data_IF_519547266072
#
_entry.id   IF_519547266072
#
_cell.length_a   1.000
_cell.length_b   1.000
_cell.length_c   1.000
_cell.angle_alpha   90.00
_cell.angle_beta   90.00
_cell.angle_gamma   90.00
#
_symmetry.space_group_name_H-M   'P 1'
#
loop_
_entity.id
_entity.type
_entity.pdbx_description
1 polymer ?
#
# COMPACT_ATOMS: atom_id res chain seq x y z
N UNK A 1 -13.91 3.95 19.63
CA UNK A 1 -13.51 2.71 18.51
C UNK A 1 -14.47 2.44 17.85
N UNK A 2 -14.07 2.26 16.28
CA UNK A 2 -15.29 2.11 14.98
C UNK A 2 -15.92 0.23 15.13
N UNK A 3 -15.67 -0.60 15.63
CA UNK A 3 -16.61 -1.60 15.97
C UNK A 3 -16.82 -1.59 17.23
N UNK A 4 -17.79 -2.16 17.16
CA UNK A 4 -19.20 -3.00 18.38
C UNK A 4 -19.15 -4.32 17.92
N UNK A 5 -19.49 -4.88 18.90
CA UNK A 5 -20.24 -6.72 19.20
C UNK A 5 -21.60 -6.48 17.51
N UNK A 6 -22.50 -5.88 18.02
CA UNK A 6 -23.79 -5.65 17.19
C UNK A 6 -23.14 -5.57 15.46
N UNK A 7 -22.37 -4.94 15.54
CA UNK A 7 -21.72 -5.30 13.75
C UNK A 7 -21.74 -6.88 13.42
N UNK A 8 -21.66 -7.73 14.38
CA UNK A 8 -21.84 -9.37 14.41
C UNK A 8 -22.77 -10.02 14.68
N UNK A 9 -23.73 -9.34 14.87
CA UNK A 9 -24.95 -9.48 15.69
C UNK A 9 -25.92 -10.34 14.08
N UNK A 10 -26.61 -11.33 14.43
CA UNK A 10 -27.06 -12.42 13.45
C UNK A 10 -25.93 -12.73 12.48
N UNK A 11 -25.02 -12.81 12.09
CA UNK A 11 -24.29 -13.19 11.81
C UNK A 11 -23.84 -14.91 11.81
N UNK A 12 -24.39 -15.47 10.57
CA UNK A 12 -23.93 -17.54 10.86
C UNK A 12 -23.02 -17.90 10.43
N UNK A 13 -22.03 -17.73 10.66
CA UNK A 13 -20.90 -18.06 10.39
C UNK A 13 -21.27 -20.22 10.14
N UNK A 14 -20.54 -20.65 9.68
CA UNK A 14 -20.46 -22.03 9.89
C UNK A 14 -19.59 -22.55 11.16
N UNK A 15 -20.81 -22.91 12.13
CA UNK A 15 -20.71 -23.08 13.55
C UNK A 15 -19.83 -23.85 13.69
N UNK A 16 -19.31 -24.87 12.61
CA UNK A 16 -18.03 -25.78 12.84
C UNK A 16 -16.71 -24.83 12.38
N UNK A 17 -16.14 -24.72 13.35
CA UNK A 17 -14.36 -24.39 13.03
C UNK A 17 -13.72 -25.30 12.07
N UNK A 18 -13.04 -25.29 11.20
CA UNK A 18 -12.14 -26.12 11.13
C UNK A 18 -10.53 -26.27 11.75
N UNK A 19 -10.67 -27.38 11.74
CA UNK A 19 -9.34 -27.58 12.36
C UNK A 19 -7.82 -27.13 11.65
N UNK A 20 -7.00 -25.74 12.21
CA UNK A 20 -6.12 -25.50 11.92
C UNK A 20 -4.96 -26.30 11.74
N UNK A 21 -4.21 -26.53 10.30
CA UNK A 21 -2.89 -27.09 9.93
C UNK A 21 -1.50 -26.41 10.81
N UNK A 22 -2.13 -25.47 11.30
CA UNK A 22 -0.24 -24.55 12.27
C UNK A 22 0.24 -25.58 12.83
N UNK A 23 1.72 -25.76 12.68
CA UNK A 23 2.16 -26.36 14.36
C UNK A 23 2.10 -25.95 15.26
N UNK A 24 1.88 -27.00 16.75
CA UNK A 24 1.98 -26.21 17.65
C UNK A 24 2.81 -25.04 17.96
N UNK A 25 4.08 -25.68 17.63
CA UNK A 25 5.21 -24.28 18.15
C UNK A 25 4.86 -22.85 17.32
N UNK A 26 4.21 -22.98 16.59
CA UNK A 26 4.21 -21.59 15.69
C UNK A 26 2.84 -20.83 16.42
N UNK A 27 1.61 -21.91 16.81
CA UNK A 27 0.85 -21.38 17.82
C UNK A 27 1.60 -21.00 19.47
N UNK A 28 2.51 -21.48 19.82
CA UNK A 28 3.12 -21.34 21.16
C UNK A 28 3.83 -20.24 21.27
N UNK A 29 4.37 -20.30 20.16
CA UNK A 29 5.07 -18.85 20.09
C UNK A 29 4.11 -17.66 19.74
N UNK A 30 3.01 -17.71 19.12
CA UNK A 30 2.12 -16.54 18.90
C UNK A 30 1.33 -16.45 20.39
N UNK A 31 1.08 -17.19 21.07
CA UNK A 31 0.87 -16.79 22.43
C UNK A 31 1.79 -16.36 23.46
N UNK A 32 3.13 -16.50 23.48
CA UNK A 32 4.19 -16.06 24.03
C UNK A 32 3.97 -14.58 23.72
N UNK A 33 4.29 -14.40 22.60
CA UNK A 33 3.80 -12.61 21.88
C UNK A 33 2.46 -12.22 21.81
N UNK A 34 1.64 -12.98 22.73
CA UNK A 34 0.49 -12.32 23.10
C UNK A 34 -0.58 -11.94 21.49
N UNK A 35 -0.22 -12.68 20.44
CA UNK A 35 -1.06 -12.64 19.35
C UNK A 35 -2.54 -13.25 19.42
N UNK A 36 -2.23 -14.04 20.58
CA UNK A 36 -3.61 -14.88 20.33
C UNK A 36 -3.45 -15.49 22.29
N UNK A 37 -4.87 -16.14 22.41
CA UNK A 37 -4.85 -16.58 23.97
C UNK A 37 -6.03 -18.25 23.73
N UNK A 38 -5.53 -19.04 24.77
CA UNK A 38 -6.48 -19.95 25.04
C UNK A 38 -7.93 -19.27 24.77
N UNK A 39 -9.10 -19.92 24.27
CA UNK A 39 -10.16 -19.03 24.16
C UNK A 39 -11.31 -19.64 25.68
N UNK A 40 -11.28 -18.48 26.47
CA UNK A 40 -12.02 -18.90 27.69
C UNK A 40 -13.48 -19.56 27.54
N UNK A 41 -14.18 -19.28 26.59
CA UNK A 41 -15.37 -19.81 26.41
C UNK A 41 -15.26 -21.24 26.12
N UNK A 42 -13.88 -21.89 25.67
CA UNK A 42 -13.78 -23.53 25.56
C UNK A 42 -14.61 -24.40 25.89
N UNK A 43 -14.79 -23.95 27.36
CA UNK A 43 -14.99 -24.96 27.88
C UNK A 43 -16.69 -25.43 27.77
N UNK A 44 -17.07 -24.55 27.12
CA UNK A 44 -19.17 -23.72 26.97
C UNK A 44 -18.85 -24.58 25.33
N UNK A 45 -17.90 -25.21 24.50
CA UNK A 45 -18.04 -25.46 23.38
C UNK A 45 -18.13 -27.27 22.82
N UNK A 46 -19.58 -27.07 23.07
CA UNK A 46 -20.44 -28.82 23.10
C UNK A 46 -20.41 -29.41 21.47
N UNK A 47 -19.07 -30.00 21.76
CA UNK A 47 -18.85 -31.06 20.55
C UNK A 47 -18.23 -30.06 18.53
N UNK A 48 -19.27 -29.60 18.09
CA UNK A 48 -18.94 -29.25 16.54
C UNK A 48 -19.18 -27.41 16.67
N UNK A 49 -20.20 -27.08 17.73
CA UNK A 49 -20.57 -25.83 17.33
C UNK A 49 -20.23 -25.03 18.68
N UNK A 50 -20.11 -23.58 18.23
CA UNK A 50 -19.79 -22.53 18.87
C UNK A 50 -20.79 -21.97 19.68
N UNK A 51 -20.34 -21.27 20.87
CA UNK A 51 -21.99 -20.74 21.54
C UNK A 51 -21.88 -19.22 20.80
N UNK A 52 -23.35 -18.96 21.16
CA UNK A 52 -23.61 -18.03 20.57
C UNK A 52 -22.44 -16.67 21.30
N UNK A 53 -22.27 -15.77 19.87
CA UNK A 53 -21.42 -14.54 20.59
C UNK A 53 -19.84 -15.20 19.96
N UNK A 54 -20.11 -16.21 19.58
CA UNK A 54 -18.74 -16.61 19.74
C UNK A 54 -18.28 -16.87 17.62
N UNK A 55 -17.61 -16.71 16.94
CA UNK A 55 -17.38 -17.08 15.43
C UNK A 55 -16.17 -17.59 15.37
N UNK A 56 -16.22 -18.46 14.41
CA UNK A 56 -14.92 -19.30 13.68
C UNK A 56 -14.34 -18.70 12.36
N UNK A 57 -12.61 -18.38 12.83
CA UNK A 57 -12.10 -18.08 11.86
C UNK A 57 -10.78 -19.00 10.87
N UNK A 58 -10.95 -19.27 9.78
CA UNK A 58 -9.63 -20.10 9.79
C UNK A 58 -8.60 -19.16 9.62
N UNK A 59 -6.98 -20.22 10.37
CA UNK A 59 -5.80 -19.69 10.22
C UNK A 59 -5.21 -20.82 9.70
N UNK A 60 -3.83 -20.03 9.30
CA UNK A 60 -3.02 -20.74 8.47
C UNK A 60 -1.70 -19.80 8.49
N UNK A 61 -0.44 -20.51 8.22
CA UNK A 61 0.41 -19.95 8.09
C UNK A 61 1.29 -19.55 6.17
N UNK A 62 1.85 -18.89 6.12
CA UNK A 62 2.58 -18.45 4.79
C UNK A 62 3.85 -18.29 5.32
N UNK A 63 5.00 -19.17 4.61
CA UNK A 63 5.96 -19.14 4.44
C UNK A 63 6.81 -17.65 4.06
N UNK A 64 7.21 -16.75 4.36
CA UNK A 64 7.93 -15.80 4.18
C UNK A 64 9.40 -15.96 3.81
N UNK A 65 10.16 -15.18 3.18
CA UNK A 65 11.45 -14.57 3.09
C UNK A 65 12.20 -14.41 4.73
N UNK A 66 13.29 -15.04 4.67
CA UNK A 66 14.11 -15.05 6.42
C UNK A 66 13.58 -16.22 7.36
N UNK A 67 13.01 -16.75 7.28
CA UNK A 67 12.59 -18.09 7.25
C UNK A 67 11.04 -17.77 8.30
N UNK A 68 11.11 -16.49 8.13
CA UNK A 68 9.61 -16.55 9.36
C UNK A 68 8.24 -16.62 8.70
N UNK A 69 7.22 -17.01 9.64
CA UNK A 69 5.96 -17.10 8.86
C UNK A 69 5.34 -16.66 9.43
N UNK A 70 4.14 -15.98 8.39
CA UNK A 70 3.10 -15.11 8.39
C UNK A 70 2.22 -15.84 9.05
N UNK A 71 1.27 -15.64 10.13
CA UNK A 71 -0.12 -15.75 10.45
C UNK A 71 -0.88 -15.26 9.60
N UNK A 72 -2.02 -15.96 8.97
CA UNK A 72 -3.15 -15.25 7.83
C UNK A 72 -4.32 -15.69 8.72
N UNK A 73 -5.07 -14.67 8.93
CA UNK A 73 -6.64 -14.91 9.48
C UNK A 73 -7.82 -15.09 7.96
N UNK A 74 -8.38 -15.76 8.18
CA UNK A 74 -9.41 -15.74 6.26
C UNK A 74 -10.78 -14.29 7.10
N UNK A 75 -10.66 -14.00 5.92
CA UNK A 75 -11.46 -12.87 5.89
C UNK A 75 -12.71 -13.27 5.96
N UNK A 76 -13.43 -14.05 6.52
CA UNK A 76 -14.92 -14.19 6.62
C UNK A 76 -15.74 -13.30 7.11
N UNK A 77 -14.90 -12.82 8.44
CA UNK A 77 -16.38 -12.06 8.71
C UNK A 77 -15.77 -10.32 8.23
N UNK A 78 -15.43 -10.08 7.18
CA UNK A 78 -15.34 -9.18 6.05
C UNK A 78 -16.79 -9.16 5.41
N UNK A 79 -17.41 -10.21 5.34
CA UNK A 79 -18.91 -10.20 4.74
C UNK A 79 -19.54 -9.49 5.87
N UNK A 80 -19.64 -9.40 6.55
CA UNK A 80 -20.68 -8.85 7.82
C UNK A 80 -20.59 -7.18 7.35
N UNK A 81 -19.53 -6.38 6.89
CA UNK A 81 -19.53 -5.01 6.67
C UNK A 81 -19.82 -4.47 5.07
N UNK A 82 -20.64 -3.66 5.73
CA UNK A 82 -21.15 -2.81 3.92
C UNK A 82 -20.20 -2.25 4.06
N UNK A 83 -19.44 -1.68 2.94
CA UNK A 83 -18.56 -0.86 2.43
C UNK A 83 -18.76 0.69 2.54
N UNK A 84 -20.54 0.95 2.68
CA UNK A 84 -20.56 2.16 3.06
C UNK A 84 -20.50 2.40 4.67
N UNK A 85 -20.20 1.21 5.65
CA UNK A 85 -19.70 1.55 7.08
C UNK A 85 -18.86 2.01 7.17
N UNK A 86 -17.46 1.38 6.70
CA UNK A 86 -15.80 1.51 6.25
C UNK A 86 -15.51 2.86 6.47
N UNK A 87 -14.59 3.16 7.34
CA UNK A 87 -13.99 4.39 7.53
C UNK A 87 -13.48 4.40 6.43
N UNK A 88 -13.67 5.70 5.63
CA UNK A 88 -13.06 6.34 4.19
C UNK A 88 -12.00 7.00 4.74
N UNK A 89 -11.05 6.19 4.23
CA UNK A 89 -9.19 6.98 3.95
C UNK A 89 -9.47 7.67 2.44
N UNK A 90 -8.98 9.07 2.72
CA UNK A 90 -8.45 9.61 1.64
C UNK A 90 -6.90 9.92 1.29
N UNK A 91 -6.66 8.78 0.19
CA UNK A 91 -4.90 8.84 -0.27
C UNK A 91 -5.12 9.84 -1.49
N UNK A 92 -3.35 10.41 -1.33
CA UNK A 92 -3.02 11.32 -2.16
C UNK A 92 -2.89 10.40 -3.25
N UNK A 93 -3.33 11.18 -4.61
CA UNK A 93 -3.15 10.32 -6.13
C UNK A 93 -1.96 10.11 -6.53
N UNK A 94 -1.00 9.26 -7.28
CA UNK A 94 0.51 9.23 -7.00
C UNK A 94 0.79 10.52 -8.00
N UNK A 95 -0.26 11.27 -8.85
CA UNK A 95 0.52 12.50 -9.60
C UNK A 95 0.67 13.68 -8.46
N UNK A 96 -0.78 13.59 -7.61
CA UNK A 96 -0.18 14.40 -6.64
C UNK A 96 0.94 14.30 -5.42
N UNK A 97 1.29 13.12 -5.17
CA UNK A 97 2.24 12.35 -4.35
C UNK A 97 3.81 13.02 -4.82
N UNK A 98 3.80 12.84 -6.40
CA UNK A 98 5.11 13.09 -7.46
C UNK A 98 4.78 14.59 -7.10
N UNK A 99 4.16 15.52 -7.54
CA UNK A 99 4.34 16.70 -7.38
C UNK A 99 4.59 17.57 -6.17
N UNK A 100 3.87 17.29 -5.23
CA UNK A 100 4.28 17.54 -3.68
C UNK A 100 5.87 16.94 -2.96
N UNK A 101 6.09 15.92 -3.97
CA UNK A 101 7.59 15.26 -3.54
C UNK A 101 8.76 16.30 -4.48
N UNK A 102 8.50 16.67 -5.42
CA UNK A 102 9.16 16.86 -6.11
C UNK A 102 10.39 17.96 -5.93
N UNK A 103 10.69 18.82 -5.37
CA UNK A 103 11.36 19.75 -4.72
C UNK A 103 12.12 18.83 -3.72
N UNK A 104 11.76 18.29 -2.91
CA UNK A 104 11.49 17.69 -1.50
C UNK A 104 13.39 17.79 -1.33
N UNK A 105 14.26 17.76 -0.97
CA UNK A 105 15.93 17.63 -0.69
C UNK A 105 16.01 16.57 0.25
N UNK A 106 15.17 16.64 1.41
CA UNK A 106 15.20 15.55 2.11
C UNK A 106 14.46 14.43 2.23
N UNK A 107 14.36 13.11 2.24
CA UNK A 107 13.11 11.93 2.58
C UNK A 107 13.96 11.23 3.59
N UNK A 108 12.78 10.77 4.23
CA UNK A 108 13.27 9.55 5.26
C UNK A 108 11.90 9.27 5.76
N UNK A 109 11.89 7.49 4.88
CA UNK A 109 11.27 6.56 5.01
C UNK A 109 11.44 6.05 5.94
N UNK A 110 9.82 6.02 6.96
CA UNK A 110 9.69 4.24 7.67
C UNK A 110 8.74 3.70 8.12
N UNK A 111 8.71 2.46 7.86
CA UNK A 111 7.98 1.37 8.14
C UNK A 111 7.89 0.56 9.50
N UNK A 112 6.73 0.85 9.84
CA UNK A 112 6.10 -0.52 10.89
C UNK A 112 6.34 -1.94 10.74
N UNK A 113 7.10 -2.40 11.79
CA UNK A 113 7.30 -3.85 12.22
C UNK A 113 6.07 -4.69 12.17
N UNK A 114 5.54 -6.05 11.87
CA UNK A 114 4.50 -6.44 12.39
C UNK A 114 3.23 -5.88 12.94
N UNK A 115 3.19 -4.89 12.15
CA UNK A 115 1.98 -3.41 12.45
C UNK A 115 0.90 -3.57 13.08
N UNK A 116 0.21 -4.75 12.58
CA UNK A 116 -0.77 -5.52 12.89
C UNK A 116 -1.00 -6.46 14.28
N UNK A 117 0.15 -7.31 14.34
CA UNK A 117 0.37 -7.94 15.65
C UNK A 117 0.76 -6.81 16.89
N UNK A 118 1.62 -5.78 16.56
CA UNK A 118 1.39 -4.70 17.97
C UNK A 118 0.32 -4.27 18.13
N UNK A 119 -0.61 -4.40 17.10
CA UNK A 119 -2.14 -3.37 17.45
C UNK A 119 -3.43 -4.42 18.93
N UNK A 120 -3.50 -4.10 19.71
CA UNK A 120 -4.43 -4.97 20.42
C UNK A 120 -5.87 -5.09 20.01
N UNK A 121 -6.17 -6.08 20.09
CA UNK A 121 -7.64 -6.13 19.95
C UNK A 121 -8.39 -5.84 21.00
N UNK A 122 -9.49 -5.49 20.80
CA UNK A 122 -10.85 -4.89 22.24
C UNK A 122 -11.01 -6.51 22.91
N UNK A 123 -10.97 -6.75 23.94
CA UNK A 123 -11.14 -7.72 24.82
C UNK A 123 -12.75 -8.39 24.30
N UNK A 124 -13.83 -7.65 24.35
CA UNK A 124 -15.36 -8.02 23.93
C UNK A 124 -14.86 -8.09 22.34
N UNK A 125 -13.79 -8.09 21.24
CA UNK A 125 -14.24 -8.48 19.63
C UNK A 125 -13.20 -9.65 19.72
N UNK A 126 -12.85 -9.80 20.72
CA UNK A 126 -11.45 -11.39 20.62
C UNK A 126 -12.51 -12.52 19.65
N UNK A 127 -13.82 -12.62 20.74
CA UNK A 127 -14.34 -14.11 20.58
C UNK A 127 -15.17 -13.98 19.30
N UNK A 128 -15.21 -12.92 18.19
CA UNK A 128 -15.69 -13.04 17.12
C UNK A 128 -13.81 -13.86 16.26
N UNK A 129 -13.03 -13.87 16.47
CA UNK A 129 -11.77 -14.18 15.73
C UNK A 129 -11.54 -16.10 16.57
N UNK A 130 -12.07 -16.49 17.12
CA UNK A 130 -11.72 -17.93 17.52
C UNK A 130 -11.58 -18.73 16.24
N UNK A 131 -10.43 -19.79 16.73
CA UNK A 131 -10.12 -21.05 15.55
C UNK A 131 -9.81 -22.12 16.56
N UNK A 132 -9.19 -23.46 15.91
CA UNK A 132 -9.24 -24.44 16.65
C UNK A 132 -8.06 -25.10 16.18
N UNK A 133 -7.09 -25.54 17.25
CA UNK A 133 -5.78 -26.18 16.93
C UNK A 133 -5.52 -27.04 16.84
N UNK A 134 -4.66 -28.02 16.17
CA UNK A 134 -4.23 -29.06 16.05
C UNK A 134 -4.63 -30.44 17.29
N UNK A 135 -4.37 -29.71 18.81
CA UNK A 135 -4.30 -30.54 19.75
C UNK A 135 -5.90 -30.46 20.33
N UNK A 136 -6.90 -30.08 19.15
CA UNK A 136 -7.89 -30.03 19.53
C UNK A 136 -8.34 -28.60 20.39
N UNK A 137 -7.45 -27.80 21.51
CA UNK A 137 -8.11 -26.79 21.47
C UNK A 137 -8.25 -25.66 21.14
N UNK A 138 -9.13 -25.01 21.74
CA UNK A 138 -9.68 -23.40 21.10
C UNK A 138 -8.53 -22.19 21.69
N UNK A 139 -8.47 -21.10 20.53
CA UNK A 139 -7.44 -19.78 20.63
C UNK A 139 -8.49 -18.70 19.75
N UNK A 140 -8.31 -17.63 20.62
CA UNK A 140 -8.60 -16.65 20.15
C UNK A 140 -7.13 -15.31 19.72
N UNK A 141 -7.50 -14.62 18.95
CA UNK A 141 -6.95 -13.37 18.43
C UNK A 141 -6.67 -12.25 19.44
N UNK A 142 -5.79 -11.59 19.79
CA UNK A 142 -5.77 -10.91 20.66
C UNK A 142 -4.96 -9.56 20.19
N UNK A 143 -5.02 -9.82 18.71
CA UNK A 143 -4.42 -8.38 18.20
C UNK A 143 -5.29 -8.43 16.74
N UNK A 144 -4.96 -6.95 15.93
CA UNK A 144 -5.66 -6.55 14.68
C UNK A 144 -5.24 -8.46 13.73
N UNK A 145 -6.57 -8.27 13.29
CA UNK A 145 -6.33 -9.80 11.80
C UNK A 145 -6.11 -8.97 11.06
N UNK A 146 -5.18 -9.60 10.43
CA UNK A 146 -4.09 -9.05 8.60
C UNK A 146 -4.93 -8.66 7.88
N UNK A 147 -5.77 -9.76 7.13
CA UNK A 147 -6.94 -9.80 6.47
C UNK A 147 -8.00 -9.05 6.60
N UNK A 148 -8.51 -8.76 7.61
CA UNK A 148 -9.85 -7.54 7.87
C UNK A 148 -9.89 -6.40 7.08
N UNK A 149 -10.52 -6.17 6.54
CA UNK A 149 -10.46 -4.89 5.36
C UNK A 149 -10.55 -3.67 6.76
N UNK A 150 -11.07 -3.52 7.67
CA UNK A 150 -11.45 -2.54 8.64
C UNK A 150 -9.79 -2.25 9.50
N UNK A 151 -9.26 -3.59 9.81
CA UNK A 151 -7.60 -3.41 10.19
C UNK A 151 -6.81 -2.49 9.50
N UNK A 152 -7.03 -2.19 8.06
CA UNK A 152 -6.47 -1.30 7.48
C UNK A 152 -6.62 0.36 7.95
N UNK A 153 -7.96 0.54 7.99
CA UNK A 153 -8.49 1.66 8.45
C UNK A 153 -8.26 1.97 10.02
N UNK A 154 -8.01 1.30 10.75
CA UNK A 154 -7.71 1.51 12.24
C UNK A 154 -6.27 1.51 12.34
N UNK A 155 -5.05 0.96 11.23
CA UNK A 155 -3.92 0.77 11.15
C UNK A 155 -3.65 2.59 10.88
N UNK A 156 -4.04 2.79 9.94
CA UNK A 156 -4.42 4.54 8.94
C UNK A 156 -4.68 5.08 10.24
N UNK A 157 -5.45 5.30 10.95
CA UNK A 157 -5.97 6.25 12.46
C UNK A 157 -4.96 6.43 12.93
N UNK A 158 -4.08 5.08 13.77
CA UNK A 158 -3.33 4.98 14.32
C UNK A 158 -1.78 5.82 14.17
N UNK A 159 -1.65 5.73 12.49
CA UNK A 159 0.15 6.09 11.82
C UNK A 159 -0.60 7.32 12.05
N UNK A 160 -1.82 8.14 11.37
CA UNK A 160 -2.69 9.36 11.09
C UNK A 160 -2.00 9.83 12.59
N UNK A 161 -2.58 9.88 13.55
CA UNK A 161 -2.29 10.11 14.84
C UNK A 161 -0.86 10.45 15.32
N UNK A 162 -0.10 9.27 15.11
CA UNK A 162 1.22 8.88 15.44
C UNK A 162 2.08 10.60 14.88
N UNK A 163 1.73 10.91 13.40
CA UNK A 163 2.71 12.14 12.64
C UNK A 163 1.56 13.27 12.62
N UNK A 164 0.77 13.34 13.46
CA UNK A 164 -0.26 14.34 13.25
C UNK A 164 1.02 15.50 14.07
N UNK A 165 2.06 16.07 13.93
CA UNK A 165 3.17 16.92 14.76
C UNK A 165 2.90 18.39 13.97
N UNK A 166 2.35 19.29 14.41
CA UNK A 166 2.58 20.84 14.08
C UNK A 166 3.92 21.21 13.24
N UNK A 167 4.23 21.31 11.96
CA UNK A 167 5.20 20.92 11.04
C UNK A 167 5.17 21.46 10.22
N UNK A 168 6.06 22.41 8.93
CA UNK A 168 5.84 23.49 7.85
C UNK A 168 6.40 21.68 7.12
N UNK A 169 7.00 20.68 7.29
CA UNK A 169 7.60 19.75 6.08
C UNK A 169 6.27 18.74 5.80
N UNK A 170 6.71 18.34 4.90
CA UNK A 170 5.37 16.88 4.01
C UNK A 170 5.40 16.11 4.47
N UNK A 171 4.93 15.69 5.30
CA UNK A 171 4.16 14.11 5.93
C UNK A 171 3.46 13.48 4.83
N UNK A 172 3.78 12.72 4.60
CA UNK A 172 2.76 11.07 3.74
C UNK A 172 2.67 10.01 4.34
N UNK A 173 1.38 9.31 4.11
CA UNK A 173 1.52 7.92 5.37
C UNK A 173 0.32 7.54 4.34
N UNK A 174 0.26 6.02 4.31
CA UNK A 174 0.00 4.74 4.08
C UNK A 174 -0.28 3.72 4.99
N UNK A 175 -0.68 3.97 5.84
CA UNK A 175 -1.13 2.29 6.94
C UNK A 175 0.37 2.19 7.77
N UNK A 176 1.00 1.08 7.59
CA UNK A 176 2.08 0.96 8.04
C UNK A 176 3.61 1.84 7.76
N UNK A 177 3.30 2.79 6.39
CA UNK A 177 4.38 3.63 5.69
C UNK A 177 4.35 4.89 6.00
N UNK A 178 5.07 5.75 6.76
CA UNK A 178 5.62 6.76 6.73
C UNK A 178 6.59 7.34 5.91
N UNK A 179 6.44 8.68 5.46
CA UNK A 179 7.25 8.85 4.52
C UNK A 179 7.67 10.82 5.06
N UNK A 180 8.38 11.24 5.75
CA UNK A 180 9.18 12.63 6.40
C UNK A 180 9.46 13.51 5.18
N UNK A 181 9.56 14.78 4.76
CA UNK A 181 10.34 15.06 3.39
C UNK A 181 10.20 16.55 3.39
N UNK A 182 11.28 17.21 3.09
CA UNK A 182 11.46 18.73 3.36
C UNK A 182 12.37 18.99 2.27
N UNK A 183 12.27 20.65 1.81
CA UNK A 183 12.75 21.21 0.82
C UNK A 183 14.18 21.63 1.50
N UNK A 184 15.16 22.41 0.44
CA UNK A 184 16.28 22.75 0.75
C UNK A 184 15.71 23.76 2.21
N UNK A 185 16.72 24.45 3.06
CA UNK A 185 16.32 25.17 3.98
C UNK A 185 15.41 25.12 5.04
N UNK A 186 15.04 23.93 4.82
CA UNK A 186 13.87 22.98 6.20
C UNK A 186 14.81 22.26 7.04
N UNK A 187 15.99 22.11 7.36
CA UNK A 187 16.60 20.92 7.46
C UNK A 187 16.61 21.11 9.29
N UNK A 188 16.37 22.11 10.28
CA UNK A 188 15.80 21.80 11.30
C UNK A 188 14.37 21.74 11.58
N UNK A 189 13.48 22.22 10.83
CA UNK A 189 12.10 21.73 10.93
C UNK A 189 12.00 20.07 10.66
N UNK A 190 12.58 19.50 9.83
CA UNK A 190 12.82 18.30 9.27
C UNK A 190 13.10 17.26 10.22
N UNK A 191 14.12 17.72 10.95
CA UNK A 191 15.38 16.87 12.19
C UNK A 191 14.05 17.19 13.01
N UNK A 192 13.53 18.30 13.99
CA UNK A 192 12.38 18.52 14.89
C UNK A 192 11.02 17.06 14.61
N UNK A 193 10.64 17.85 13.25
CA UNK A 193 9.63 16.54 12.60
C UNK A 193 9.73 15.08 13.00
N UNK A 194 11.33 14.79 12.25
CA UNK A 194 11.43 13.57 12.73
C UNK A 194 11.63 12.97 14.32
N UNK A 195 12.28 13.80 14.87
CA UNK A 195 12.58 12.91 16.49
C UNK A 195 10.83 13.28 17.12
N UNK A 196 10.03 14.56 16.98
CA UNK A 196 8.80 13.95 17.47
C UNK A 196 7.94 13.27 17.18
N UNK A 197 7.93 12.75 15.81
CA UNK A 197 7.40 11.28 15.13
C UNK A 197 8.03 9.75 16.07
N UNK A 198 9.45 9.90 15.98
CA UNK A 198 10.19 9.01 16.58
C UNK A 198 10.04 9.11 18.47
N UNK A 199 9.95 10.01 19.01
CA UNK A 199 9.21 9.91 20.16
C UNK A 199 7.65 9.20 20.49
N UNK A 200 7.25 9.79 19.43
CA UNK A 200 5.46 9.26 19.34
C UNK A 200 5.58 7.77 19.51
N UNK A 201 6.47 7.28 17.91
CA UNK A 201 5.93 5.46 17.96
C UNK A 201 6.88 5.12 19.15
N UNK A 202 7.84 5.64 19.57
CA UNK A 202 8.47 5.00 21.08
C UNK A 202 7.16 4.85 22.34
N UNK A 203 6.34 5.97 22.20
CA UNK A 203 5.13 6.15 23.07
C UNK A 203 4.22 5.17 23.07
N UNK A 204 3.80 4.82 21.68
CA UNK A 204 2.74 3.97 20.74
C UNK A 204 3.87 2.35 20.94
N UNK A 205 4.64 1.96 21.69
CA UNK A 205 5.54 1.02 21.79
C UNK A 205 5.78 0.22 20.25
N UNK A 206 5.72 1.12 19.35
CA UNK A 206 5.65 0.23 17.80
C UNK A 206 7.31 0.15 17.47
N UNK A 207 7.52 -1.15 16.70
CA UNK A 207 9.13 -1.30 15.66
C UNK A 207 8.87 -0.96 14.61
N UNK A 208 9.74 -0.60 13.83
CA UNK A 208 10.05 0.13 12.71
C UNK A 208 11.54 -0.11 12.10
N UNK A 209 11.28 -0.32 10.77
CA UNK A 209 12.41 -0.78 9.62
C UNK A 209 12.64 1.40 9.07
N UNK A 210 13.73 1.94 8.78
CA UNK A 210 14.84 1.41 10.27
C UNK A 210 14.46 1.25 11.43
N UNK A 211 15.32 1.35 12.18
CA UNK A 211 15.10 1.13 13.90
C UNK A 211 14.67 2.40 14.27
N UNK A 212 13.62 2.54 15.09
CA UNK A 212 13.33 3.77 15.80
C UNK A 212 14.47 4.21 16.58
N UNK A 213 15.16 3.38 17.39
CA UNK A 213 16.28 3.72 18.45
C UNK A 213 17.40 4.25 18.22
N UNK A 214 17.82 3.71 16.80
CA UNK A 214 18.64 4.08 15.78
C UNK A 214 18.60 5.56 15.23
N UNK A 215 17.25 5.57 14.53
CA UNK A 215 17.06 7.40 14.12
C UNK A 215 16.95 8.31 15.21
N UNK A 216 16.32 7.32 16.31
CA UNK A 216 15.87 8.84 17.53
C UNK A 216 17.25 9.00 18.38
N UNK A 217 18.44 8.54 18.03
CA UNK A 217 19.96 8.46 18.89
C UNK A 217 20.97 9.31 17.61
N UNK A 218 20.57 8.79 16.14
CA UNK A 218 21.37 9.18 15.49
C UNK A 218 21.88 10.81 15.44
N UNK A 219 23.23 10.62 14.91
CA UNK A 219 23.11 12.86 14.77
C UNK A 219 22.89 13.72 13.65
N UNK A 220 22.17 14.28 13.58
CA UNK A 220 21.72 15.31 12.97
C UNK A 220 22.74 15.07 11.53
N UNK A 221 23.50 15.40 11.36
CA UNK A 221 24.41 15.70 9.93
C UNK A 221 24.24 14.11 9.43
N UNK A 222 24.65 13.03 10.38
CA UNK A 222 23.92 11.43 9.89
C UNK A 222 22.86 11.20 9.35
N UNK A 223 21.68 11.79 9.94
CA UNK A 223 20.14 12.03 9.77
C UNK A 223 20.02 12.68 8.82
N UNK A 224 20.28 14.06 8.32
CA UNK A 224 20.48 14.43 7.31
C UNK A 224 20.78 14.36 5.68
N UNK A 225 22.12 13.36 5.86
CA UNK A 225 22.90 12.51 5.17
C UNK A 225 22.05 11.25 4.27
N UNK A 226 21.41 10.55 5.73
CA UNK A 226 20.40 9.13 5.28
C UNK A 226 19.54 10.14 4.57
N UNK A 227 18.74 10.96 5.09
CA UNK A 227 17.34 11.98 4.13
C UNK A 227 18.08 12.00 2.57
N UNK A 228 19.29 12.45 2.00
CA UNK A 228 19.54 12.05 1.11
C UNK A 228 19.55 11.29 -0.05
N UNK A 229 19.75 10.31 0.22
CA UNK A 229 19.97 8.60 -0.27
C UNK A 229 18.54 8.94 -0.76
N UNK A 230 18.93 7.84 -1.98
CA UNK A 230 17.66 7.41 -2.71
C UNK A 230 16.96 6.99 -1.90
N UNK A 231 15.38 6.95 -2.02
CA UNK A 231 14.77 6.43 -1.05
C UNK A 231 13.62 5.78 -1.99
N UNK A 232 12.48 4.83 -1.46
CA UNK A 232 11.45 3.95 -1.67
C UNK A 232 10.37 4.55 -0.95
N UNK A 233 9.30 4.94 -1.41
CA UNK A 233 8.14 5.09 -1.07
C UNK A 233 6.67 4.38 -2.11
N UNK A 234 5.92 3.42 -1.38
CA UNK A 234 4.80 3.12 -1.99
C UNK A 234 4.88 2.08 -3.03
N UNK A 235 5.83 1.33 -3.67
CA UNK A 235 6.98 1.19 -4.54
C UNK A 235 7.40 1.68 -5.96
N UNK A 236 7.68 3.18 -5.53
CA UNK A 236 8.46 4.31 -6.10
C UNK A 236 9.42 4.40 -5.59
N UNK A 237 10.82 4.68 -6.69
CA UNK A 237 12.07 5.15 -5.92
C UNK A 237 12.00 6.46 -6.57
N UNK A 238 12.71 7.62 -5.56
CA UNK A 238 12.94 8.56 -5.67
C UNK A 238 14.59 8.91 -5.09
N UNK A 239 14.69 9.70 -6.50
CA UNK A 239 16.72 10.16 -6.06
C UNK A 239 16.40 11.45 -6.80
N UNK A 240 17.32 12.31 -5.71
CA UNK A 240 17.79 13.64 -5.78
C UNK A 240 18.54 14.06 -6.88
N UNK A 241 18.61 14.83 -7.98
CA UNK A 241 19.30 14.98 -9.69
C UNK A 241 20.55 16.57 -9.10
N UNK A 242 19.71 16.69 -8.12
CA UNK A 242 20.69 18.25 -7.75
C UNK A 242 19.31 19.97 -7.78
N UNK A 243 17.95 19.25 -8.83
CA UNK A 243 17.16 20.04 -8.98
C UNK A 243 15.75 19.51 -8.50
N UNK A 244 15.43 18.20 -8.78
CA UNK A 244 14.01 17.47 -8.84
C UNK A 244 14.40 16.46 -8.40
N UNK A 245 13.14 15.76 -7.47
CA UNK A 245 13.28 13.96 -7.60
C UNK A 245 12.64 13.31 -8.58
N UNK A 246 14.03 12.73 -9.00
CA UNK A 246 13.60 11.75 -10.28
C UNK A 246 13.23 10.80 -9.61
N UNK A 247 12.42 10.04 -10.25
CA UNK A 247 11.10 8.88 -9.57
C UNK A 247 10.71 7.96 -11.07
N UNK A 248 10.94 6.87 -9.90
CA UNK A 248 10.84 4.85 -10.79
C UNK A 248 10.08 4.29 -10.33
N UNK A 249 9.75 2.99 -10.76
CA UNK A 249 9.53 2.22 -10.21
C UNK A 249 10.35 1.26 -9.43
N UNK A 250 10.09 0.65 -7.94
CA UNK A 250 11.35 0.09 -7.55
C UNK A 250 11.40 -0.93 -8.19
N UNK A 251 12.37 -1.42 -7.51
CA UNK A 251 12.96 -3.22 -8.57
C UNK A 251 12.10 -4.26 -7.76
N UNK A 252 11.60 -4.22 -6.85
CA UNK A 252 10.54 -4.92 -6.02
C UNK A 252 9.09 -5.00 -6.95
N UNK A 253 8.86 -3.74 -7.07
CA UNK A 253 7.68 -3.74 -8.32
C UNK A 253 7.86 -4.22 -9.60
N UNK A 254 8.87 -4.29 -9.93
CA UNK A 254 9.52 -4.65 -11.28
C UNK A 254 9.09 -6.27 -11.36
N UNK A 255 9.85 -6.76 -10.29
CA UNK A 255 9.94 -8.16 -9.99
C UNK A 255 8.47 -8.99 -9.93
N UNK A 256 7.73 -8.13 -9.35
CA UNK A 256 6.40 -8.66 -8.86
C UNK A 256 5.90 -8.98 -10.35
N UNK A 257 5.62 -7.66 -11.46
CA UNK A 257 5.27 -7.68 -12.78
C UNK A 257 5.73 -8.89 -13.17
N UNK A 258 7.07 -9.28 -13.66
CA UNK A 258 7.45 -10.06 -14.36
C UNK A 258 7.45 -11.31 -13.88
N UNK A 259 6.78 -11.64 -12.47
CA UNK A 259 6.31 -13.01 -12.37
C UNK A 259 5.16 -13.12 -12.57
N UNK A 260 4.28 -12.29 -12.26
CA UNK A 260 3.10 -12.19 -12.84
C UNK A 260 2.47 -12.13 -14.53
N UNK A 261 3.75 -11.87 -15.16
CA UNK A 261 3.71 -12.13 -16.75
C UNK A 261 4.26 -13.67 -17.01
N UNK A 262 5.04 -14.03 -16.23
CA UNK A 262 5.33 -15.48 -16.28
C UNK A 262 4.46 -16.24 -16.55
N UNK A 263 3.09 -16.24 -15.73
CA UNK A 263 2.08 -17.18 -15.47
C UNK A 263 1.60 -17.54 -16.47
N UNK A 264 1.75 -19.19 -16.85
CA UNK A 264 0.78 -20.51 -18.05
C UNK A 264 -0.45 -19.53 -18.68
N UNK A 265 -1.20 -19.55 -17.48
CA UNK A 265 -2.68 -18.97 -18.16
C UNK A 265 -3.34 -18.29 -17.09
N UNK A 266 -4.53 -17.62 -17.19
CA UNK A 266 -5.12 -16.38 -16.70
C UNK A 266 -6.59 -16.83 -16.55
N UNK A 267 -7.09 -16.69 -15.41
CA UNK A 267 -8.59 -16.85 -15.38
C UNK A 267 -8.70 -15.13 -15.49
N UNK A 268 -10.14 -14.88 -15.54
CA UNK A 268 -10.44 -13.31 -16.01
C UNK A 268 -10.08 -12.22 -14.78
N UNK A 269 -10.43 -13.14 -13.47
CA UNK A 269 -10.01 -12.42 -12.41
C UNK A 269 -8.35 -11.60 -12.23
N UNK A 270 -7.41 -13.09 -12.48
CA UNK A 270 -6.03 -12.98 -12.49
C UNK A 270 -5.45 -11.74 -13.36
N UNK A 271 -6.01 -12.20 -14.64
CA UNK A 271 -6.10 -11.23 -15.71
C UNK A 271 -6.00 -9.59 -15.73
N UNK A 272 -7.18 -9.59 -15.06
CA UNK A 272 -7.47 -8.00 -14.38
C UNK A 272 -6.52 -7.67 -13.77
N UNK A 273 -6.15 -8.27 -12.50
CA UNK A 273 -5.02 -7.83 -11.66
C UNK A 273 -3.93 -7.68 -12.74
N UNK A 274 -3.39 -8.57 -13.60
CA UNK A 274 -1.99 -7.91 -14.41
C UNK A 274 -2.31 -6.88 -15.03
N UNK A 275 -3.73 -6.67 -15.82
CA UNK A 275 -3.60 -5.43 -16.78
C UNK A 275 -3.39 -3.68 -15.32
N UNK A 276 -4.38 -4.38 -14.19
CA UNK A 276 -4.15 -2.77 -13.39
C UNK A 276 -2.40 -2.95 -12.87
N UNK A 277 -1.66 -3.73 -12.47
CA UNK A 277 -0.33 -4.00 -11.89
C UNK A 277 0.18 -3.23 -13.41
N UNK A 278 0.07 -3.50 -14.20
CA UNK A 278 1.08 -2.73 -15.73
C UNK A 278 0.27 -1.42 -15.70
N UNK A 279 -0.80 -0.96 -15.58
CA UNK A 279 -1.54 0.27 -15.84
C UNK A 279 -0.60 0.96 -14.42
N UNK A 280 -0.56 0.44 -13.08
CA UNK A 280 0.21 1.20 -12.56
C UNK A 280 2.11 0.97 -12.61
N UNK A 281 2.30 0.47 -13.69
CA UNK A 281 3.77 0.41 -13.46
C UNK A 281 3.85 0.71 -15.16
N UNK A 282 3.07 1.60 -15.68
CA UNK A 282 3.57 1.93 -17.68
C UNK A 282 4.41 3.47 -17.32
N UNK A 283 4.50 3.95 -16.04
CA UNK A 283 5.07 5.25 -16.17
C UNK A 283 7.09 4.80 -16.21
N UNK A 284 7.14 3.73 -15.79
CA UNK A 284 8.88 3.35 -16.00
C UNK A 284 8.91 2.24 -16.87
N UNK A 285 8.35 0.89 -16.58
CA UNK A 285 8.39 -0.19 -17.62
C UNK A 285 8.03 0.41 -19.00
N UNK A 286 8.75 0.71 -19.88
CA UNK A 286 8.69 0.31 -21.63
C UNK A 286 8.34 -1.07 -22.08
N UNK A 287 7.41 -1.89 -20.93
CA UNK A 287 6.49 -2.92 -21.69
C UNK A 287 5.39 -2.14 -21.98
N UNK A 288 5.43 -2.39 -23.66
CA UNK A 288 3.99 -1.99 -23.98
C UNK A 288 2.95 -3.06 -23.84
N UNK A 289 2.23 -2.39 -23.71
CA UNK A 289 1.14 -3.01 -22.70
C UNK A 289 0.04 -4.02 -24.15
N UNK A 290 0.50 -4.13 -24.83
CA UNK A 290 -0.05 -4.86 -26.06
C UNK A 290 1.18 -6.06 -26.54
N UNK A 291 2.03 -5.98 -26.21
CA UNK A 291 3.15 -6.61 -26.53
C UNK A 291 3.27 -8.25 -25.60
N UNK A 292 2.76 -7.93 -24.39
CA UNK A 292 2.65 -9.09 -23.00
C UNK A 292 1.18 -9.62 -23.75
N UNK A 293 0.51 -9.43 -24.99
CA UNK A 293 -0.84 -9.47 -25.38
C UNK A 293 -1.16 -10.11 -26.74
N UNK A 294 0.35 -10.58 -27.28
CA UNK A 294 0.41 -11.59 -28.73
C UNK A 294 1.06 -12.65 -28.65
N UNK A 295 0.76 -14.04 -28.61
CA UNK A 295 -0.41 -14.46 -28.49
C UNK A 295 -1.34 -14.87 -27.64
N UNK A 296 -2.43 -14.49 -27.06
CA UNK A 296 -3.23 -14.77 -26.93
C UNK A 296 -3.91 -15.80 -27.68
N UNK A 297 -3.78 -16.92 -28.45
CA UNK A 297 -4.09 -17.72 -28.99
C UNK A 297 -5.50 -18.24 -28.72
N UNK A 298 -6.63 -17.56 -29.17
CA UNK A 298 -8.02 -18.09 -28.53
C UNK A 298 -8.25 -19.27 -28.13
N UNK A 299 -8.37 -19.39 -26.90
CA UNK A 299 -9.04 -20.36 -26.13
C UNK A 299 -9.85 -19.83 -24.45
N UNK A 300 -10.67 -18.62 -24.94
CA UNK A 300 -11.68 -18.38 -23.79
C UNK A 300 -12.26 -19.88 -23.35
N UNK A 301 -12.02 -21.13 -22.12
CA UNK A 301 -12.72 -22.04 -21.49
C UNK A 301 -14.25 -21.68 -21.84
N UNK A 302 -14.82 -21.31 -22.99
CA UNK A 302 -16.47 -21.04 -23.23
C UNK A 302 -16.87 -21.69 -22.14
N UNK A 303 -17.55 -21.13 -20.99
CA UNK A 303 -18.68 -21.28 -20.25
C UNK A 303 -19.56 -20.59 -21.13
N UNK A 304 -20.42 -21.12 -21.84
CA UNK A 304 -21.64 -20.62 -22.50
C UNK A 304 -21.71 -19.32 -21.70
N UNK A 305 -22.48 -18.26 -22.88
CA UNK A 305 -22.91 -17.21 -23.28
C UNK A 305 -22.43 -16.02 -22.78
N UNK A 306 -22.10 -15.30 -23.68
CA UNK A 306 -22.82 -13.61 -23.88
C UNK A 306 -21.65 -13.35 -25.25
N UNK A 307 -21.67 -12.98 -26.52
CA UNK A 307 -20.84 -12.08 -27.06
C UNK A 307 -21.71 -11.08 -27.87
N UNK A 308 -21.23 -10.30 -27.17
CA UNK A 308 -21.69 -8.68 -27.39
C UNK A 308 -20.37 -7.56 -27.06
N UNK A 309 -19.25 -8.43 -26.43
CA UNK A 309 -18.46 -7.16 -25.71
C UNK A 309 -16.84 -7.07 -26.52
N UNK A 310 -16.83 -7.91 -27.44
CA UNK A 310 -15.25 -7.80 -28.23
C UNK A 310 -14.98 -6.59 -29.26
N UNK A 311 -16.07 -5.71 -29.15
CA UNK A 311 -16.28 -4.89 -30.62
C UNK A 311 -15.95 -3.28 -29.58
N UNK A 312 -16.14 -3.36 -28.64
CA UNK A 312 -16.36 -1.87 -27.46
C UNK A 312 -15.04 -1.46 -26.90
N UNK A 313 -14.42 -2.80 -26.73
CA UNK A 313 -12.88 -2.29 -25.66
C UNK A 313 -11.65 -2.52 -26.91
N UNK A 314 -11.63 -2.97 -27.85
CA UNK A 314 -10.55 -3.08 -28.94
C UNK A 314 -10.63 -1.32 -29.46
N UNK A 315 -11.41 -0.86 -29.54
CA UNK A 315 -11.47 0.41 -30.55
C UNK A 315 -10.81 1.51 -29.19
N UNK A 316 -11.75 1.54 -27.73
CA UNK A 316 -11.27 2.25 -27.00
C UNK A 316 -9.88 2.48 -26.77
N UNK A 317 -9.21 1.16 -26.51
CA UNK A 317 -7.65 1.26 -25.85
C UNK A 317 -7.05 1.77 -27.39
N UNK A 318 -7.28 1.47 -28.65
CA UNK A 318 -6.74 2.27 -29.31
C UNK A 318 -6.47 3.50 -29.65
N UNK A 319 -7.66 4.39 -29.26
CA UNK A 319 -7.73 5.73 -29.49
C UNK A 319 -7.15 6.19 -28.03
N UNK A 320 -7.22 5.70 -26.81
CA UNK A 320 -6.27 6.40 -25.81
C UNK A 320 -4.95 6.82 -26.10
N UNK A 321 -4.65 5.98 -26.73
CA UNK A 321 -2.62 5.94 -26.61
C UNK A 321 -2.79 6.58 -27.45
N UNK A 322 -3.12 7.42 -28.30
CA UNK A 322 -2.39 8.32 -29.54
C UNK A 322 -2.96 10.16 -29.15
N UNK A 323 -3.53 9.75 -28.22
CA UNK A 323 -3.20 11.58 -27.45
C UNK A 323 -2.59 11.39 -26.21
N UNK A 324 -2.30 10.72 -25.44
CA UNK A 324 -0.94 10.55 -24.55
C UNK A 324 0.23 10.58 -24.91
N UNK A 325 0.96 10.59 -26.44
CA UNK A 325 2.40 10.73 -26.71
C UNK A 325 2.17 11.98 -27.85
N UNK A 326 1.45 12.97 -27.71
CA UNK A 326 1.85 13.94 -28.55
C UNK A 326 1.59 15.65 -27.93
N UNK A 327 2.29 16.02 -26.69
CA UNK A 327 2.41 17.03 -26.47
C UNK A 327 3.88 17.24 -25.41
N UNK A 328 4.55 17.18 -26.69
CA UNK A 328 6.51 17.56 -26.15
C UNK A 328 7.18 17.77 -27.12
N UNK A 329 6.89 18.39 -28.49
CA UNK A 329 8.26 18.57 -29.58
C UNK A 329 8.20 20.47 -29.75
N UNK A 330 9.32 20.89 -28.89
CA UNK A 330 9.93 22.17 -29.41
C UNK A 330 9.82 22.82 -30.52
N UNK A 331 9.63 24.13 -30.51
CA UNK A 331 9.68 24.89 -31.79
C UNK A 331 10.88 25.15 -31.86
N UNK A 332 11.71 24.60 -32.74
CA UNK A 332 12.84 25.09 -33.69
C UNK A 332 12.58 26.32 -34.37
N UNK A 333 13.11 27.23 -33.76
CA UNK A 333 13.34 28.65 -34.38
C UNK A 333 14.44 28.62 -35.13
N UNK A 334 13.91 28.40 -36.70
CA UNK A 334 15.20 28.71 -37.39
C UNK A 334 16.24 29.99 -37.33
N UNK A 335 17.51 29.38 -37.61
CA UNK A 335 18.60 30.90 -38.01
C UNK A 335 18.21 31.47 -39.01
N UNK A 336 18.31 33.01 -39.34
CA UNK A 336 18.30 33.56 -40.30
C UNK A 336 19.92 34.18 -40.53
N UNK A 337 20.95 33.95 -40.81
CA UNK A 337 21.81 34.50 -41.15
C UNK A 337 22.27 36.06 -42.12
N UNK A 338 23.18 36.77 -41.96
CA UNK A 338 22.81 38.24 -42.09
C UNK A 338 23.32 38.68 -43.46
N UNK A 339 22.85 39.62 -44.19
CA UNK A 339 23.39 40.88 -45.38
C UNK A 339 23.25 42.32 -45.58
N UNK A 340 23.67 43.01 -45.62
CA UNK A 340 24.02 44.03 -45.83
C UNK A 340 22.81 45.26 -45.94
N UNK A 341 24.07 46.60 -46.01
CA UNK A 341 23.21 47.60 -45.77
C UNK A 341 22.82 48.14 -47.34
N UNK A 342 21.88 48.96 -47.00
CA UNK A 342 22.03 50.38 -47.67
C UNK A 342 20.44 51.16 -48.32
N UNK A 343 20.84 52.82 -47.71
CA UNK A 343 20.01 53.20 -47.58
C UNK A 343 18.46 53.78 -48.30
N UNK A 344 18.03 54.85 -47.56
CA UNK A 344 16.84 55.69 -48.32
C UNK A 344 15.55 55.46 -47.50
N UNK A 345 14.43 56.32 -47.55
CA UNK A 345 14.54 57.54 -46.92
C UNK A 345 12.96 57.70 -47.36
N UNK A 346 12.56 59.25 -46.47
CA UNK A 346 11.61 60.06 -46.78
C UNK A 346 10.29 59.49 -45.52
N UNK A 347 9.55 59.61 -44.74
CA UNK A 347 9.11 60.50 -44.68
C UNK A 347 6.97 60.21 -45.71
N UNK A 348 6.24 60.35 -44.16
CA UNK A 348 5.19 61.37 -43.72
C UNK A 348 4.24 60.40 -42.89
N UNK A 349 3.67 60.72 -41.34
CA UNK A 349 2.75 61.96 -41.73
C UNK A 349 1.47 61.09 -42.15
N UNK A 350 0.59 60.91 -41.56
CA UNK A 350 -0.35 61.95 -40.22
C UNK A 350 -1.64 61.19 -39.69
N UNK A 351 -1.90 61.41 -38.46
CA UNK A 351 -3.44 61.62 -38.22
C UNK A 351 -3.78 59.82 -38.14
N UNK A 352 -4.59 59.63 -37.09
CA UNK A 352 -5.56 60.50 -36.08
C UNK A 352 -4.96 59.87 -34.65
#
# INVERSE_FOLDING_TARGET
MFFTPEHFTGFRTSRTIKKCHLPMADIDRAVEMGKMELCPAADNIEGKHLPEGVHGVNVFAVPEMKGRRRLITEPHLNACLQTSDMPKVQYPTRLERRQSLRNKRYMLQVDFEAYYDATPLPGELRNFFVFRARNGAYFRLCTLPTEARWSVAVGQGITSTIVDVDTPVTIMTMIDNILIAADEGQEEDFLSAVRRIMARIRGANLLTSPDRESLATMDDASLLSLAKEPNTFLGEEYRWNGSERLVRNSAKSVAKLIVALRKPAFTIRSFASVVSLMFYMLHTTLINPARAWSPLGAQPVATHRQGTLRHVLGRRLRRGVLHGCLLRRVGRVRPQTPAQHVKGGRLRRTTR
#
